data_IF_189604560687
#
_entry.id   IF_189604560687
#
_cell.length_a   1.000
_cell.length_b   1.000
_cell.length_c   1.000
_cell.angle_alpha   90.00
_cell.angle_beta   90.00
_cell.angle_gamma   90.00
#
_symmetry.space_group_name_H-M   'P 1'
#
loop_
_entity.id
_entity.type
_entity.pdbx_description
1 polymer ?
#
# COMPACT_ATOMS: atom_id res chain seq x y z
N UNK A 1 -48.29 -22.01 0.79
CA UNK A 1 -48.83 -23.60 1.00
C UNK A 1 -47.57 -24.55 0.85
N UNK A 2 -46.84 -25.26 1.64
CA UNK A 2 -45.91 -25.99 1.63
C UNK A 2 -44.42 -25.57 1.86
N UNK A 3 -44.08 -25.41 3.08
CA UNK A 3 -42.95 -25.45 3.41
C UNK A 3 -42.53 -27.18 4.52
N UNK A 4 -41.94 -28.46 4.23
CA UNK A 4 -42.19 -29.39 5.08
C UNK A 4 -41.04 -29.23 5.75
N UNK A 5 -40.81 -29.05 7.10
CA UNK A 5 -40.08 -29.97 7.95
C UNK A 5 -39.38 -31.13 7.73
N UNK A 6 -38.31 -31.33 8.13
CA UNK A 6 -37.33 -32.37 7.91
C UNK A 6 -36.30 -32.14 8.81
N UNK A 7 -36.50 -32.99 10.39
CA UNK A 7 -35.76 -33.29 11.54
C UNK A 7 -35.02 -33.46 11.38
N UNK A 8 -33.58 -33.58 12.09
CA UNK A 8 -32.64 -33.93 12.60
C UNK A 8 -32.13 -33.96 13.50
N UNK A 9 -32.52 -35.57 14.01
CA UNK A 9 -32.66 -36.36 15.07
C UNK A 9 -31.39 -36.34 15.68
N UNK A 10 -30.68 -35.86 16.90
CA UNK A 10 -29.35 -36.14 17.62
C UNK A 10 -29.81 -37.63 18.11
N UNK A 11 -29.27 -38.65 17.96
CA UNK A 11 -28.77 -40.07 18.75
C UNK A 11 -27.17 -40.33 18.75
N UNK A 12 -27.04 -40.38 19.84
CA UNK A 12 -25.57 -40.47 20.32
C UNK A 12 -25.00 -42.10 21.22
N UNK A 13 -23.86 -42.28 20.40
CA UNK A 13 -23.03 -43.32 21.51
C UNK A 13 -23.05 -44.78 20.28
N UNK A 14 -21.92 -45.43 20.17
CA UNK A 14 -20.49 -45.49 20.61
C UNK A 14 -19.49 -45.62 19.61
N UNK A 15 -17.84 -44.92 20.15
CA UNK A 15 -16.98 -45.54 19.63
C UNK A 15 -15.76 -44.88 19.25
N UNK A 16 -14.87 -44.65 20.35
CA UNK A 16 -13.56 -44.43 20.14
C UNK A 16 -13.02 -43.48 19.09
N UNK A 17 -12.58 -42.14 19.26
CA UNK A 17 -11.89 -41.83 18.38
C UNK A 17 -11.36 -40.22 19.06
N UNK A 18 -10.53 -40.54 19.55
CA UNK A 18 -9.85 -39.49 20.00
C UNK A 18 -8.55 -39.23 19.47
N UNK A 19 -8.95 -39.32 17.89
CA UNK A 19 -7.24 -38.91 16.95
C UNK A 19 -7.83 -38.00 15.84
N UNK A 20 -8.71 -37.73 16.07
CA UNK A 20 -9.72 -36.55 14.39
C UNK A 20 -9.72 -35.13 14.57
N UNK A 21 -9.22 -34.65 15.82
CA UNK A 21 -9.36 -33.02 16.30
C UNK A 21 -7.96 -32.38 15.84
N UNK A 22 -7.13 -33.22 15.47
CA UNK A 22 -5.36 -33.16 15.14
C UNK A 22 -5.02 -33.41 13.74
N UNK A 23 -5.65 -33.47 12.74
CA UNK A 23 -5.36 -33.66 11.31
C UNK A 23 -5.96 -33.05 10.38
N UNK A 24 -6.69 -31.71 11.04
CA UNK A 24 -7.10 -30.62 10.23
C UNK A 24 -6.73 -29.31 9.78
N UNK A 25 -5.36 -29.28 11.13
CA UNK A 25 -4.77 -28.15 11.02
C UNK A 25 -3.57 -27.53 10.07
N UNK A 26 -3.46 -28.41 9.31
CA UNK A 26 -2.37 -28.85 8.60
C UNK A 26 -2.33 -28.83 7.15
N UNK A 27 -3.37 -28.54 6.19
CA UNK A 27 -3.99 -28.42 5.32
C UNK A 27 -4.48 -27.18 4.75
N UNK A 28 -4.16 -26.57 4.02
CA UNK A 28 -4.84 -25.10 2.89
C UNK A 28 -5.03 -24.47 4.16
N UNK A 29 -5.05 -22.92 3.13
CA UNK A 29 -5.09 -21.18 4.05
C UNK A 29 -6.31 -21.37 5.03
N UNK A 30 -5.73 -21.78 5.97
CA UNK A 30 -7.23 -21.67 7.09
C UNK A 30 -7.14 -20.14 7.53
N UNK A 31 -8.44 -19.41 6.96
CA UNK A 31 -8.75 -18.09 7.20
C UNK A 31 -8.53 -17.86 9.19
N UNK A 32 -7.83 -16.57 9.05
CA UNK A 32 -7.47 -16.64 11.01
C UNK A 32 -8.71 -16.41 11.56
N UNK A 33 -10.36 -15.93 11.16
CA UNK A 33 -11.36 -16.24 12.08
C UNK A 33 -11.76 -17.49 11.77
N UNK A 34 -11.45 -18.61 11.11
CA UNK A 34 -11.74 -19.85 11.51
C UNK A 34 -11.05 -20.57 12.74
N UNK A 35 -9.48 -20.15 12.31
CA UNK A 35 -8.47 -20.28 13.48
C UNK A 35 -8.81 -20.15 14.60
N UNK A 36 -8.93 -18.66 14.95
CA UNK A 36 -10.18 -18.03 16.60
C UNK A 36 -11.05 -19.12 16.96
N UNK A 37 -12.03 -19.48 15.55
CA UNK A 37 -13.16 -19.77 16.48
C UNK A 37 -13.11 -21.45 16.70
N UNK A 38 -11.81 -22.03 16.32
CA UNK A 38 -11.41 -23.62 16.42
C UNK A 38 -10.49 -23.66 17.89
N UNK A 39 -10.06 -22.40 18.06
CA UNK A 39 -8.94 -22.18 19.37
C UNK A 39 -10.65 -22.01 20.45
N UNK A 40 -11.07 -21.30 20.37
CA UNK A 40 -12.65 -21.20 21.15
C UNK A 40 -13.41 -22.04 21.19
N UNK A 41 -14.03 -22.78 20.37
CA UNK A 41 -14.30 -24.30 20.41
C UNK A 41 -13.44 -24.90 21.81
N UNK A 42 -12.31 -25.32 21.44
CA UNK A 42 -11.48 -26.06 22.23
C UNK A 42 -11.75 -25.38 23.46
N UNK A 43 -11.16 -23.83 23.94
CA UNK A 43 -11.57 -23.33 25.50
C UNK A 43 -13.05 -23.69 25.94
N UNK A 44 -13.90 -23.99 25.04
CA UNK A 44 -15.46 -23.79 25.07
C UNK A 44 -15.69 -25.74 25.82
N UNK A 45 -15.43 -26.76 25.66
CA UNK A 45 -15.53 -27.79 25.48
C UNK A 45 -15.72 -28.49 26.84
N UNK A 46 -16.88 -29.09 27.32
CA UNK A 46 -17.07 -29.28 28.94
C UNK A 46 -16.08 -30.10 29.54
N UNK A 47 -15.76 -31.04 28.53
CA UNK A 47 -15.47 -32.31 29.59
C UNK A 47 -14.22 -32.32 29.66
N UNK A 48 -12.76 -31.70 28.24
CA UNK A 48 -11.91 -30.90 27.99
C UNK A 48 -11.21 -30.03 27.86
N UNK A 49 -11.80 -28.95 29.15
CA UNK A 49 -11.47 -27.57 28.69
C UNK A 49 -9.51 -27.73 28.75
N UNK A 50 -9.01 -27.30 27.37
CA UNK A 50 -7.78 -26.72 26.87
C UNK A 50 -7.87 -25.71 28.08
N UNK A 51 -6.33 -25.09 28.49
CA UNK A 51 -6.04 -23.73 28.58
C UNK A 51 -5.45 -23.55 27.33
N UNK A 52 -5.01 -21.78 27.04
CA UNK A 52 -3.88 -21.25 26.40
C UNK A 52 -2.73 -22.06 25.96
N UNK A 53 -2.25 -22.49 27.47
CA UNK A 53 -0.73 -22.83 27.14
C UNK A 53 -0.82 -24.79 26.53
N UNK A 54 -1.89 -25.68 26.30
CA UNK A 54 -2.67 -26.71 26.05
C UNK A 54 -2.68 -26.46 24.58
N UNK A 55 -3.49 -25.54 24.00
CA UNK A 55 -3.88 -25.01 22.79
C UNK A 55 -2.32 -25.31 22.21
N UNK A 56 -1.57 -24.22 22.89
CA UNK A 56 -0.70 -23.56 22.44
C UNK A 56 0.96 -25.27 22.29
N UNK A 57 1.08 -25.94 23.10
CA UNK A 57 1.43 -26.77 23.07
C UNK A 57 0.59 -28.40 21.66
N UNK A 58 -0.26 -28.26 21.84
CA UNK A 58 -0.53 -29.11 20.61
C UNK A 58 -0.52 -28.51 19.99
N UNK A 59 -0.82 -26.81 18.92
CA UNK A 59 -0.77 -26.53 17.95
C UNK A 59 0.67 -26.14 17.29
N UNK A 60 1.80 -26.10 18.33
CA UNK A 60 2.67 -25.49 18.12
C UNK A 60 3.25 -24.17 17.81
N UNK A 61 2.13 -23.14 18.58
CA UNK A 61 1.84 -21.90 18.09
C UNK A 61 2.28 -21.47 19.69
N UNK A 62 3.01 -19.97 19.84
CA UNK A 62 3.35 -19.79 21.29
C UNK A 62 1.81 -19.32 21.98
N UNK A 63 1.63 -18.99 23.36
CA UNK A 63 0.70 -18.78 24.05
C UNK A 63 -0.04 -17.47 23.41
N UNK A 64 0.90 -16.12 22.91
CA UNK A 64 0.62 -14.90 22.75
C UNK A 64 0.01 -15.24 21.28
N UNK A 65 0.74 -15.93 20.89
CA UNK A 65 -0.53 -16.27 19.08
C UNK A 65 -2.12 -16.64 19.23
N UNK A 66 -1.74 -17.94 20.11
CA UNK A 66 -3.33 -18.65 20.38
C UNK A 66 -4.26 -16.89 21.21
N UNK A 67 -3.86 -16.70 22.33
CA UNK A 67 -4.31 -15.84 22.33
C UNK A 67 -4.89 -14.49 21.71
N UNK A 68 -3.69 -14.10 21.03
CA UNK A 68 -3.97 -12.82 20.24
C UNK A 68 -4.90 -13.19 19.16
N UNK A 69 -5.17 -14.51 18.17
CA UNK A 69 -6.21 -15.08 17.61
C UNK A 69 -7.62 -15.23 18.43
N UNK A 70 -7.59 -15.64 19.53
CA UNK A 70 -8.63 -15.37 20.02
C UNK A 70 -9.34 -14.36 20.29
N UNK A 71 -8.80 -13.20 20.00
CA UNK A 71 -9.64 -11.99 20.63
C UNK A 71 -10.10 -11.37 19.45
N UNK A 72 -9.82 -12.33 17.97
CA UNK A 72 -10.80 -12.23 17.02
C UNK A 72 -11.89 -12.35 16.85
N UNK A 73 -12.45 -13.23 17.84
CA UNK A 73 -14.22 -13.84 18.55
C UNK A 73 -14.92 -12.67 19.11
N UNK A 74 -14.01 -11.82 19.20
CA UNK A 74 -14.47 -10.48 19.81
C UNK A 74 -14.77 -9.16 19.14
N UNK A 75 -14.67 -9.30 17.71
CA UNK A 75 -15.23 -8.71 16.52
C UNK A 75 -16.81 -8.52 16.42
N UNK A 76 -17.08 -6.80 16.21
CA UNK A 76 -18.54 -7.04 15.51
C UNK A 76 -18.51 -7.21 14.33
N UNK A 77 -20.06 -7.66 14.14
CA UNK A 77 -20.11 -8.43 12.72
C UNK A 77 -20.16 -7.64 11.44
N UNK A 78 -19.82 -6.10 11.57
CA UNK A 78 -19.49 -5.50 10.57
C UNK A 78 -18.07 -5.39 10.27
N UNK A 79 -17.03 -5.64 11.70
CA UNK A 79 -15.90 -5.93 11.02
C UNK A 79 -15.44 -7.31 10.59
N UNK A 80 -16.05 -8.34 11.37
CA UNK A 80 -16.16 -9.55 11.00
C UNK A 80 -15.99 -9.94 9.06
N UNK A 81 -17.29 -9.39 8.87
CA UNK A 81 -17.54 -9.23 7.20
C UNK A 81 -16.97 -8.44 6.38
N UNK A 82 -16.01 -7.63 6.94
CA UNK A 82 -14.92 -6.75 6.12
C UNK A 82 -13.55 -8.08 5.90
N UNK A 83 -12.99 -8.07 6.97
CA UNK A 83 -12.33 -9.17 7.57
C UNK A 83 -12.71 -10.30 6.37
N UNK A 84 -13.87 -11.01 6.25
CA UNK A 84 -13.77 -11.97 5.36
C UNK A 84 -13.63 -11.44 3.74
N UNK A 85 -14.05 -10.22 3.62
CA UNK A 85 -13.89 -10.05 2.11
C UNK A 85 -12.84 -9.65 2.04
N UNK A 86 -11.64 -9.62 3.23
CA UNK A 86 -9.84 -8.86 2.37
C UNK A 86 -10.07 -8.08 2.51
N UNK A 87 -10.75 -7.21 3.13
CA UNK A 87 -10.71 -5.44 3.03
C UNK A 87 -9.89 -5.09 4.03
N UNK A 88 -9.89 -5.79 5.17
CA UNK A 88 -8.89 -5.39 5.84
C UNK A 88 -7.87 -6.70 5.97
N UNK A 89 -6.61 -6.59 6.81
CA UNK A 89 -5.63 -7.55 6.82
C UNK A 89 -5.94 -8.21 8.64
N UNK A 90 -4.98 -9.29 8.89
CA UNK A 90 -4.92 -9.64 10.27
C UNK A 90 -4.93 -8.87 11.26
N UNK A 91 -3.81 -7.72 10.78
CA UNK A 91 -3.11 -6.60 11.51
C UNK A 91 -4.03 -5.57 12.24
N UNK A 92 -5.12 -5.64 11.37
CA UNK A 92 -6.66 -4.15 11.36
C UNK A 92 -6.98 -5.07 12.28
N UNK A 93 -7.65 -6.44 12.05
CA UNK A 93 -8.37 -7.11 12.63
C UNK A 93 -8.42 -7.33 14.22
N UNK A 94 -7.11 -7.21 14.41
CA UNK A 94 -6.38 -8.08 15.89
C UNK A 94 -6.23 -6.62 16.44
N UNK A 95 -6.26 -4.90 15.80
CA UNK A 95 -6.62 -3.62 16.23
C UNK A 95 -7.71 -3.45 17.09
N UNK A 96 -8.50 -3.83 15.95
CA UNK A 96 -9.98 -3.48 16.22
C UNK A 96 -11.00 -4.22 17.46
N UNK A 97 -10.09 -5.47 17.41
CA UNK A 97 -10.22 -6.62 18.01
C UNK A 97 -10.41 -6.07 19.78
N UNK A 98 -9.33 -5.16 19.98
CA UNK A 98 -8.82 -4.71 21.25
C UNK A 98 -10.10 -3.69 21.34
N UNK A 99 -11.04 -3.06 20.72
CA UNK A 99 -12.34 -1.74 21.20
C UNK A 99 -13.43 -2.57 21.65
N UNK A 100 -14.10 -2.05 21.89
CA UNK A 100 -15.65 -2.07 22.45
C UNK A 100 -15.80 -1.74 21.35
N UNK A 101 -17.42 -3.23 21.53
CA UNK A 101 -18.28 -2.65 19.93
C UNK A 101 -18.66 -1.57 19.32
N UNK A 102 -18.94 -0.74 19.93
CA UNK A 102 -19.23 0.73 19.26
C UNK A 102 -17.86 1.57 18.87
N UNK A 103 -16.53 1.28 19.38
CA UNK A 103 -15.79 2.04 18.88
C UNK A 103 -15.12 1.07 17.58
N UNK A 104 -15.03 0.10 17.42
CA UNK A 104 -14.75 -1.10 16.49
C UNK A 104 -15.14 -0.79 14.83
N UNK A 105 -16.77 -0.26 14.38
CA UNK A 105 -17.12 0.44 13.44
C UNK A 105 -16.42 1.84 13.07
N UNK A 106 -16.79 2.81 14.19
CA UNK A 106 -15.99 3.99 13.90
C UNK A 106 -14.37 4.08 13.58
N UNK A 107 -13.59 2.97 13.86
CA UNK A 107 -12.19 2.76 13.61
C UNK A 107 -12.22 1.86 12.80
N UNK A 108 -13.26 1.00 12.12
CA UNK A 108 -13.30 0.39 10.69
C UNK A 108 -13.08 1.24 9.39
N UNK A 109 -14.27 2.33 9.67
CA UNK A 109 -14.15 3.48 8.76
C UNK A 109 -12.71 4.01 8.48
N UNK A 110 -11.88 4.45 9.89
CA UNK A 110 -10.90 5.10 9.43
C UNK A 110 -10.14 4.04 9.21
N UNK A 111 -9.74 3.23 8.84
CA UNK A 111 -8.53 2.22 7.98
C UNK A 111 -9.11 2.54 6.85
N UNK A 112 -9.65 3.13 5.88
CA UNK A 112 -9.84 3.61 4.40
C UNK A 112 -9.54 5.05 4.54
N UNK A 113 -8.90 5.25 3.06
CA UNK A 113 -9.17 6.42 3.04
C UNK A 113 -9.57 6.64 1.03
N UNK A 114 -10.35 7.64 0.66
CA UNK A 114 -10.65 7.79 -0.75
C UNK A 114 -9.50 8.91 -1.18
N UNK A 115 -9.49 7.47 -1.89
CA UNK A 115 -7.76 8.67 -3.40
C UNK A 115 -8.55 9.20 -4.37
N UNK A 116 -9.04 10.55 -5.00
CA UNK A 116 -9.54 10.74 -6.25
C UNK A 116 -8.69 11.27 -7.36
N UNK A 117 -7.49 10.81 -7.06
CA UNK A 117 -6.15 11.03 -8.08
C UNK A 117 -6.48 10.21 -9.43
N UNK A 118 -7.05 9.77 -9.41
CA UNK A 118 -7.25 8.86 -10.84
C UNK A 118 -8.42 9.51 -11.83
N UNK A 119 -8.35 10.81 -11.41
CA UNK A 119 -9.79 11.46 -12.57
C UNK A 119 -11.08 10.59 -13.13
N UNK A 120 -11.48 9.49 -11.83
CA UNK A 120 -12.64 8.98 -12.24
C UNK A 120 -14.01 9.53 -11.68
N UNK A 121 -15.15 8.98 -12.07
CA UNK A 121 -15.84 9.63 -10.97
C UNK A 121 -16.52 8.84 -9.77
N UNK A 122 -15.50 8.11 -9.33
CA UNK A 122 -15.70 7.28 -8.25
C UNK A 122 -13.92 7.70 -7.28
N UNK A 123 -14.55 7.67 -6.04
CA UNK A 123 -12.77 7.47 -4.99
C UNK A 123 -12.79 6.15 -5.28
N UNK A 124 -11.44 5.73 -5.36
CA UNK A 124 -11.39 4.47 -4.59
C UNK A 124 -10.73 4.43 -3.57
N UNK A 125 -10.96 3.34 -2.50
CA UNK A 125 -11.24 3.14 -1.16
C UNK A 125 -9.81 2.51 -1.09
N UNK A 126 -8.74 2.95 -0.26
CA UNK A 126 -7.85 2.72 -0.14
C UNK A 126 -7.42 2.00 1.28
N UNK A 127 -7.39 1.01 1.51
CA UNK A 127 -7.04 0.83 2.93
C UNK A 127 -5.65 1.34 3.11
N UNK A 128 -5.58 1.48 4.68
CA UNK A 128 -3.96 2.72 5.48
C UNK A 128 -3.62 1.11 5.97
N UNK A 129 -2.08 1.68 6.06
CA UNK A 129 -1.16 0.46 6.88
C UNK A 129 -1.82 0.45 8.13
N UNK A 130 -1.58 -0.73 8.77
CA UNK A 130 -1.55 -0.44 10.11
C UNK A 130 -1.76 0.16 11.26
N UNK A 131 -0.20 0.99 11.35
CA UNK A 131 0.04 1.72 11.83
C UNK A 131 -0.72 3.37 11.93
N UNK A 132 -1.20 3.64 10.44
CA UNK A 132 -2.55 4.73 10.81
C UNK A 132 -3.59 4.35 11.89
N UNK A 133 -3.60 3.05 11.59
CA UNK A 133 -5.05 2.70 12.32
C UNK A 133 -4.36 3.08 14.28
N UNK A 134 -3.67 2.13 14.61
CA UNK A 134 -2.99 2.68 16.08
C UNK A 134 -2.99 4.04 16.13
N UNK A 135 -2.37 4.80 15.29
CA UNK A 135 -2.34 6.59 15.30
C UNK A 135 -3.59 6.71 15.89
N UNK A 136 -5.11 6.40 15.31
CA UNK A 136 -6.12 6.57 15.03
C UNK A 136 -6.90 6.59 16.32
N UNK A 137 -6.41 5.16 16.80
CA UNK A 137 -6.74 4.78 18.13
C UNK A 137 -6.50 5.39 19.25
N UNK A 138 -4.96 5.63 19.21
CA UNK A 138 -4.18 6.67 20.42
C UNK A 138 -5.12 7.95 20.04
N UNK A 139 -5.41 8.51 18.96
CA UNK A 139 -5.78 10.04 19.24
C UNK A 139 -7.25 9.71 19.12
N UNK A 140 -8.08 8.81 19.25
CA UNK A 140 -9.64 9.18 18.84
C UNK A 140 -10.23 8.41 20.37
N UNK A 141 -9.83 7.42 20.71
CA UNK A 141 -9.95 6.21 21.86
C UNK A 141 -9.27 6.09 23.13
N UNK A 142 -7.93 6.08 22.73
CA UNK A 142 -6.67 5.96 24.07
C UNK A 142 -6.25 7.33 24.20
N UNK A 143 -6.85 8.39 24.67
CA UNK A 143 -6.30 10.02 24.75
C UNK A 143 -5.47 9.45 25.94
N UNK A 144 -3.93 9.93 25.44
CA UNK A 144 -2.66 9.89 26.31
C UNK A 144 -3.36 10.77 27.10
N UNK A 145 -3.33 11.08 28.78
CA UNK A 145 -3.33 12.21 29.33
C UNK A 145 -2.64 13.03 29.78
N UNK A 146 -0.93 12.56 29.62
CA UNK A 146 -0.07 13.16 29.19
C UNK A 146 -0.15 14.17 28.12
N UNK A 147 -0.71 13.93 27.50
CA UNK A 147 -0.81 15.17 25.88
C UNK A 147 -1.93 16.00 26.21
N UNK A 148 -3.02 15.86 26.88
CA UNK A 148 -4.26 16.37 27.71
C UNK A 148 -3.69 18.29 27.72
N UNK A 149 -4.39 19.00 26.58
CA UNK A 149 -4.23 20.51 26.75
C UNK A 149 -4.64 21.08 28.48
N UNK A 150 -5.52 20.15 29.22
CA UNK A 150 -6.33 20.26 30.27
C UNK A 150 -5.77 20.54 31.33
N UNK A 151 -5.78 21.11 32.79
CA UNK A 151 -5.34 20.51 33.83
C UNK A 151 -6.10 19.11 34.01
N UNK A 152 -5.26 18.13 34.81
CA UNK A 152 -6.01 17.06 35.08
C UNK A 152 -6.85 16.61 36.11
N UNK A 153 -6.34 17.71 36.92
CA UNK A 153 -6.36 17.57 38.83
C UNK A 153 -7.81 18.44 38.35
N UNK A 154 -7.89 19.23 37.29
CA UNK A 154 -9.30 20.62 37.83
C UNK A 154 -10.69 19.19 37.47
N UNK A 155 -11.34 19.01 38.68
CA UNK A 155 -12.63 19.07 39.01
C UNK A 155 -14.03 19.48 38.64
N UNK A 156 -13.49 21.04 38.64
CA UNK A 156 -14.72 22.29 38.16
C UNK A 156 -14.80 22.51 36.98
N UNK A 157 -13.73 21.79 35.57
CA UNK A 157 -13.82 22.12 34.24
C UNK A 157 -14.83 21.16 34.08
N UNK A 158 -15.27 20.06 34.39
CA UNK A 158 -16.49 19.58 33.57
C UNK A 158 -17.14 18.72 35.05
N UNK A 159 -18.26 19.90 36.05
CA UNK A 159 -18.44 18.77 37.31
C UNK A 159 -18.77 17.48 37.56
N UNK A 160 -19.80 17.23 36.22
CA UNK A 160 -20.31 15.67 36.01
C UNK A 160 -19.37 14.92 35.82
N UNK A 161 -17.96 15.17 35.48
CA UNK A 161 -16.78 14.51 35.18
C UNK A 161 -15.89 14.20 35.96
N UNK A 162 -15.85 15.11 37.38
CA UNK A 162 -14.76 15.60 38.54
C UNK A 162 -13.45 15.23 37.76
N UNK A 163 -12.37 14.73 38.16
CA UNK A 163 -10.80 14.47 38.37
C UNK A 163 -10.08 13.68 37.69
N UNK A 164 -9.45 14.07 36.61
CA UNK A 164 -8.79 12.90 35.79
C UNK A 164 -8.06 11.80 36.36
N UNK A 165 -7.55 12.80 37.71
CA UNK A 165 -6.52 11.91 38.99
C UNK A 165 -6.97 10.85 39.27
N UNK A 166 -8.41 10.62 39.92
CA UNK A 166 -8.68 9.99 40.23
C UNK A 166 -10.36 8.84 39.74
N UNK A 167 -10.17 9.60 38.41
CA UNK A 167 -10.84 8.45 37.61
C UNK A 167 -10.90 6.92 37.01
N UNK A 168 -11.96 6.43 37.09
CA UNK A 168 -11.78 5.15 37.19
C UNK A 168 -11.69 4.49 35.72
N UNK A 169 -12.22 5.45 34.70
CA UNK A 169 -11.91 5.28 33.34
C UNK A 169 -10.80 5.65 32.36
N UNK A 170 -9.35 5.57 33.68
CA UNK A 170 -8.01 5.76 32.71
C UNK A 170 -7.96 4.45 33.10
N UNK A 171 -6.59 3.80 32.07
CA UNK A 171 -5.82 3.06 31.60
C UNK A 171 -5.00 2.90 33.32
N UNK A 172 -4.19 4.09 33.84
CA UNK A 172 -3.38 4.12 35.18
C UNK A 172 -4.25 2.90 36.44
N UNK A 173 -5.60 3.15 36.19
CA UNK A 173 -6.31 2.46 37.43
C UNK A 173 -6.50 1.64 37.38
N UNK A 174 -6.74 0.57 35.80
CA UNK A 174 -6.80 -0.91 35.90
C UNK A 174 -5.51 -1.78 34.99
N UNK A 175 -4.26 -1.16 35.69
CA UNK A 175 -3.17 -1.66 34.91
C UNK A 175 -3.10 -2.95 34.34
N UNK A 176 -3.65 -3.74 34.93
CA UNK A 176 -3.69 -5.11 34.78
C UNK A 176 -4.08 -5.54 33.20
N UNK A 177 -5.70 -4.77 32.73
CA UNK A 177 -6.51 -4.71 31.75
C UNK A 177 -5.38 -4.23 30.40
N UNK A 178 -4.43 -3.13 30.88
CA UNK A 178 -3.45 -2.16 29.76
C UNK A 178 -2.34 -2.41 30.19
N UNK A 179 -1.98 -3.17 29.99
CA UNK A 179 0.06 -3.65 30.33
C UNK A 179 0.00 -3.10 29.22
N UNK A 180 -0.42 -3.55 28.23
CA UNK A 180 0.29 -2.96 26.57
C UNK A 180 0.59 -1.74 26.15
N UNK A 181 -0.01 -0.78 27.02
CA UNK A 181 0.62 0.97 27.03
C UNK A 181 1.62 1.29 28.00
N UNK A 182 2.65 0.04 28.53
CA UNK A 182 3.86 0.35 28.77
C UNK A 182 3.55 0.98 30.57
N UNK A 183 3.68 2.64 29.96
CA UNK A 183 4.08 3.84 30.97
C UNK A 183 3.15 4.69 30.76
N UNK A 184 2.14 4.74 29.78
CA UNK A 184 1.40 6.06 29.10
C UNK A 184 -0.02 5.46 30.35
N UNK A 185 -0.40 6.31 30.58
CA UNK A 185 -1.83 6.57 31.21
C UNK A 185 -2.87 7.14 30.43
N UNK A 186 -3.62 6.70 29.68
CA UNK A 186 -4.90 7.18 28.92
C UNK A 186 -6.66 7.50 29.36
N UNK A 187 -7.68 8.09 28.70
CA UNK A 187 -8.45 8.15 28.81
C UNK A 187 -9.27 7.06 28.32
N UNK A 188 -10.26 5.96 28.57
CA UNK A 188 -10.86 4.95 27.30
C UNK A 188 -12.98 5.86 27.31
N UNK A 189 -12.52 7.18 27.65
CA UNK A 189 -13.70 7.76 27.80
C UNK A 189 -13.64 8.59 26.39
N UNK A 190 -13.80 8.76 24.91
CA UNK A 190 -13.40 10.10 24.60
C UNK A 190 -14.45 11.11 24.70
N UNK A 191 -15.79 10.84 24.94
CA UNK A 191 -16.93 11.94 24.83
C UNK A 191 -16.58 13.00 26.36
N UNK A 192 -16.19 12.63 27.17
CA UNK A 192 -15.70 12.95 28.46
C UNK A 192 -14.21 13.69 28.25
N UNK A 193 -13.30 13.02 27.64
CA UNK A 193 -12.11 13.96 26.71
C UNK A 193 -12.63 15.30 26.35
N UNK A 194 -12.89 14.89 25.14
CA UNK A 194 -13.75 16.10 24.46
C UNK A 194 -14.78 17.32 25.32
N UNK A 195 -15.52 16.75 25.69
CA UNK A 195 -15.88 17.97 26.65
C UNK A 195 -15.00 18.67 27.30
N UNK A 196 -13.87 17.96 27.98
CA UNK A 196 -13.48 18.80 29.19
C UNK A 196 -12.27 19.82 28.28
N UNK A 197 -11.57 19.41 27.10
CA UNK A 197 -11.03 19.77 25.68
C UNK A 197 -12.12 21.13 25.60
N UNK A 198 -13.10 21.13 25.09
CA UNK A 198 -14.02 22.51 24.96
C UNK A 198 -14.40 23.39 26.00
N UNK A 199 -14.45 22.47 27.51
CA UNK A 199 -14.42 23.34 28.52
C UNK A 199 -13.12 24.24 28.61
N UNK A 200 -12.22 23.49 28.48
CA UNK A 200 -10.69 24.08 28.28
C UNK A 200 -10.46 25.48 27.22
N UNK A 201 -11.24 25.14 26.05
CA UNK A 201 -10.79 25.95 25.32
C UNK A 201 -11.81 27.62 25.44
N UNK A 202 -13.18 26.93 25.86
CA UNK A 202 -14.29 28.28 26.13
C UNK A 202 -13.52 28.96 27.11
N UNK A 203 -13.07 28.68 28.77
CA UNK A 203 -12.35 28.67 29.73
C UNK A 203 -10.72 29.57 29.18
N UNK A 204 -10.31 29.38 28.67
CA UNK A 204 -9.44 30.08 27.86
C UNK A 204 -9.53 31.44 26.96
N UNK A 205 -10.87 31.02 26.05
CA UNK A 205 -11.17 32.03 25.04
C UNK A 205 -11.81 33.32 26.29
N UNK A 206 -12.47 32.68 27.36
CA UNK A 206 -13.28 33.63 27.95
C UNK A 206 -11.96 34.76 29.08
N UNK A 207 -11.30 33.82 29.63
CA UNK A 207 -10.37 34.72 30.55
C UNK A 207 -8.97 35.62 29.19
N UNK A 208 -8.87 35.24 28.09
CA UNK A 208 -8.12 36.31 27.36
C UNK A 208 -8.71 36.15 26.02
N UNK A 209 -9.97 37.93 25.61
CA UNK A 209 -10.29 37.63 24.53
C UNK A 209 -9.85 37.91 23.17
N UNK A 210 -8.55 38.48 23.37
CA UNK A 210 -7.68 39.02 22.49
C UNK A 210 -7.02 37.24 21.87
N UNK A 211 -6.70 36.22 22.11
CA UNK A 211 -6.45 35.40 21.63
C UNK A 211 -7.04 34.61 20.56
N UNK A 212 -6.11 35.02 19.27
CA UNK A 212 -6.50 34.74 17.91
C UNK A 212 -6.98 32.81 17.99
N UNK A 213 -8.15 32.79 17.95
CA UNK A 213 -9.01 31.32 17.00
C UNK A 213 -8.08 30.94 15.59
N UNK A 214 -7.77 29.74 16.11
CA UNK A 214 -6.79 28.71 14.86
C UNK A 214 -7.22 27.73 14.57
N UNK A 215 -7.37 27.20 13.12
CA UNK A 215 -7.68 25.71 12.68
C UNK A 215 -6.63 25.39 12.24
N UNK A 216 -6.33 24.03 12.95
CA UNK A 216 -5.37 22.92 12.28
C UNK A 216 -5.71 22.13 11.28
N UNK A 217 -7.02 21.51 11.27
CA UNK A 217 -7.41 20.65 10.45
C UNK A 217 -7.25 20.56 9.05
N UNK A 218 -7.04 19.23 8.51
CA UNK A 218 -7.05 19.37 6.96
C UNK A 218 -8.37 19.03 6.61
N UNK A 219 -8.98 20.21 5.89
CA UNK A 219 -9.86 20.02 4.98
C UNK A 219 -11.05 21.26 4.69
N UNK A 220 -12.00 21.30 4.34
CA UNK A 220 -12.64 22.43 3.43
C UNK A 220 -13.39 22.96 5.32
N UNK A 221 -13.02 24.29 5.33
CA UNK A 221 -13.40 25.13 6.55
C UNK A 221 -15.24 25.55 6.41
N UNK A 222 -15.55 25.54 7.14
CA UNK A 222 -17.05 25.93 7.78
C UNK A 222 -17.85 27.48 7.14
N UNK A 223 -18.02 28.10 6.02
CA UNK A 223 -17.73 29.72 5.55
C UNK A 223 -18.05 30.71 6.81
N UNK A 224 -18.07 31.26 7.17
CA UNK A 224 -18.17 32.40 8.41
C UNK A 224 -17.53 31.67 10.05
N UNK A 225 -17.22 30.80 10.13
CA UNK A 225 -16.19 30.25 11.62
C UNK A 225 -15.50 31.88 11.74
N UNK A 226 -15.64 31.46 13.00
CA UNK A 226 -14.39 32.83 14.08
C UNK A 226 -13.34 32.22 13.57
N UNK A 227 -13.05 31.06 13.60
CA UNK A 227 -11.11 30.85 13.62
C UNK A 227 -11.03 30.50 12.20
N UNK A 228 -9.33 31.29 12.44
CA UNK A 228 -8.72 31.45 11.17
C UNK A 228 -8.41 30.56 10.72
N UNK A 229 -8.57 29.73 9.02
CA UNK A 229 -7.59 28.63 8.76
C UNK A 229 -6.22 28.65 8.53
N UNK A 230 -5.56 27.82 8.43
CA UNK A 230 -3.72 27.25 7.95
C UNK A 230 -3.76 28.23 7.29
N UNK A 231 -4.14 28.40 5.95
CA UNK A 231 -3.77 29.70 4.80
C UNK A 231 -3.61 31.00 5.40
N UNK A 232 -4.23 31.02 6.46
CA UNK A 232 -4.19 33.00 6.90
C UNK A 232 -3.43 33.10 8.33
N UNK A 233 -2.13 31.79 8.75
CA UNK A 233 -1.75 32.62 10.16
C UNK A 233 -0.41 31.56 9.56
N UNK A 234 0.80 32.44 9.91
CA UNK A 234 2.14 31.45 10.32
C UNK A 234 2.59 31.37 11.88
N UNK A 235 2.60 29.74 11.74
CA UNK A 235 3.15 29.29 13.42
C UNK A 235 4.24 29.58 13.29
N UNK A 236 4.91 30.19 14.49
CA UNK A 236 6.14 30.31 14.86
C UNK A 236 6.70 28.61 15.65
N UNK A 237 7.22 28.38 15.63
CA UNK A 237 7.72 27.04 15.97
C UNK A 237 8.53 27.14 17.68
N UNK A 238 8.36 26.48 18.29
CA UNK A 238 8.75 27.10 19.46
C UNK A 238 10.74 25.51 19.47
N UNK A 239 10.05 24.71 18.70
CA UNK A 239 11.62 23.89 18.49
C UNK A 239 12.86 24.68 18.09
N UNK A 240 13.80 24.39 18.61
CA UNK A 240 15.09 24.60 18.45
C UNK A 240 15.32 24.03 16.50
N UNK A 241 15.51 24.82 15.76
CA UNK A 241 15.84 25.11 14.30
C UNK A 241 17.64 23.92 14.57
N UNK A 242 17.58 22.61 13.44
CA UNK A 242 18.27 21.47 13.50
C UNK A 242 19.75 22.34 12.24
N UNK A 243 19.28 23.06 11.68
CA UNK A 243 20.47 23.19 10.64
C UNK A 243 20.09 25.06 10.93
N UNK A 244 21.40 25.77 10.46
CA UNK A 244 21.46 27.41 10.07
C UNK A 244 20.14 27.69 8.99
N UNK A 245 19.90 26.92 7.86
CA UNK A 245 19.39 26.98 6.98
C UNK A 245 17.52 26.46 7.53
N UNK A 246 17.46 26.09 8.28
CA UNK A 246 16.27 25.84 9.20
C UNK A 246 15.70 27.01 9.87
N UNK A 247 17.02 27.35 10.39
CA UNK A 247 16.65 28.61 11.04
C UNK A 247 16.61 29.68 10.70
N UNK A 248 16.71 30.37 9.15
CA UNK A 248 16.33 30.58 8.35
C UNK A 248 14.99 30.86 7.65
N UNK A 249 14.39 30.10 7.94
CA UNK A 249 12.99 29.91 7.76
C UNK A 249 12.04 30.80 8.56
N UNK A 250 10.88 31.28 7.89
CA UNK A 250 10.16 32.24 8.71
C UNK A 250 9.34 31.75 10.11
N UNK A 251 9.12 30.03 10.15
CA UNK A 251 8.37 29.55 10.94
C UNK A 251 9.18 29.50 12.05
N UNK A 252 10.51 29.57 12.41
CA UNK A 252 11.42 30.02 13.42
C UNK A 252 11.99 31.21 13.51
N UNK A 253 11.24 32.36 12.69
CA UNK A 253 11.06 33.82 13.16
C UNK A 253 10.31 34.16 14.19
N UNK A 254 10.58 35.33 15.14
CA UNK A 254 9.22 35.74 15.60
C UNK A 254 9.45 37.22 14.75
N UNK A 255 8.44 38.01 14.80
CA UNK A 255 8.08 38.80 14.34
C UNK A 255 7.27 40.03 14.91
N UNK A 256 7.45 40.98 15.06
CA UNK A 256 6.44 42.28 15.86
C UNK A 256 4.89 41.81 15.89
N UNK A 257 4.48 40.83 14.74
CA UNK A 257 3.34 40.91 15.07
C UNK A 257 2.73 39.59 15.83
N UNK A 258 3.36 39.02 16.32
CA UNK A 258 3.42 37.65 17.32
C UNK A 258 2.58 37.38 17.98
N UNK A 259 1.68 37.07 17.99
CA UNK A 259 0.35 36.84 19.18
C UNK A 259 -0.22 35.45 19.31
N UNK A 260 -0.40 35.42 20.62
CA UNK A 260 -0.98 33.98 21.05
C UNK A 260 -2.17 33.49 20.91
N UNK A 261 -2.50 32.25 20.11
CA UNK A 261 -3.44 31.92 19.47
C UNK A 261 -4.21 30.52 20.36
N UNK A 262 -4.96 29.92 20.24
CA UNK A 262 -5.69 28.91 20.29
C UNK A 262 -6.24 27.90 19.31
N UNK A 263 -5.58 26.49 19.66
CA UNK A 263 -6.34 25.75 18.76
C UNK A 263 -7.79 25.29 18.98
N UNK A 264 -8.84 25.90 18.25
CA UNK A 264 -9.82 25.63 18.39
C UNK A 264 -10.47 24.64 17.83
N UNK A 265 -9.76 24.17 16.82
CA UNK A 265 -10.45 22.74 15.56
C UNK A 265 -9.06 22.05 15.20
N UNK A 266 -9.19 21.16 15.31
CA UNK A 266 -7.93 19.74 14.51
C UNK A 266 -7.30 19.27 16.31
N UNK A 267 -6.45 18.28 15.20
CA UNK A 267 -5.51 17.35 15.98
C UNK A 267 -5.42 17.56 17.57
N UNK A 268 -4.77 19.45 17.46
CA UNK A 268 -4.54 19.36 18.47
C UNK A 268 -5.25 20.94 19.37
N UNK A 269 -6.10 20.42 19.53
CA UNK A 269 -7.36 21.56 19.96
C UNK A 269 -7.13 21.15 21.79
N UNK A 270 -7.30 22.82 22.03
CA UNK A 270 -6.61 23.26 23.24
C UNK A 270 -5.43 23.84 23.11
N UNK A 271 -4.39 23.72 22.51
CA UNK A 271 -2.86 23.88 22.76
C UNK A 271 -2.83 25.70 22.18
N UNK A 272 -2.11 26.28 23.16
CA UNK A 272 -1.74 27.33 22.68
C UNK A 272 -0.42 27.56 21.53
N UNK A 273 -0.63 28.41 20.88
CA UNK A 273 0.20 28.52 19.82
C UNK A 273 0.80 29.77 19.52
N UNK A 274 2.02 30.10 18.93
CA UNK A 274 2.45 31.54 18.49
C UNK A 274 2.34 31.69 17.17
N UNK A 275 1.71 32.56 16.80
CA UNK A 275 1.30 32.60 15.53
C UNK A 275 1.34 34.34 14.97
N UNK A 276 1.93 33.92 13.71
CA UNK A 276 1.61 35.70 12.97
C UNK A 276 0.12 35.85 11.78
N UNK A 277 -0.60 36.63 12.56
CA UNK A 277 -1.98 36.55 11.38
C UNK A 277 -1.71 37.86 10.00
N UNK A 278 -0.69 38.81 10.63
CA UNK A 278 -0.41 40.16 9.34
C UNK A 278 -0.08 39.17 7.46
N UNK A 279 -0.54 39.72 7.33
CA UNK A 279 -0.48 39.24 5.87
C UNK A 279 0.68 40.15 5.00
N UNK A 280 0.95 40.92 6.02
CA UNK A 280 1.98 42.60 5.35
C UNK A 280 3.24 42.01 6.32
N UNK A 281 3.39 41.24 6.85
CA UNK A 281 4.43 40.95 7.63
C UNK A 281 5.76 40.61 6.62
N UNK A 282 7.16 41.40 6.99
CA UNK A 282 8.27 41.09 5.98
C UNK A 282 9.14 40.12 6.22
N UNK A 283 9.10 39.62 7.79
CA UNK A 283 9.43 37.86 8.24
C UNK A 283 8.69 37.00 7.74
N UNK A 284 7.69 37.16 7.47
CA UNK A 284 6.88 35.79 7.43
C UNK A 284 6.24 35.81 5.77
N UNK A 285 6.13 36.82 5.26
CA UNK A 285 5.40 36.87 4.19
C UNK A 285 6.41 38.12 3.64
N UNK A 286 7.83 37.97 3.18
CA UNK A 286 8.54 38.46 2.38
C UNK A 286 8.40 38.52 1.07
N UNK A 287 8.49 40.08 0.55
CA UNK A 287 7.08 39.74 -1.00
C UNK A 287 8.65 39.04 -2.03
N UNK A 288 7.94 37.99 -2.63
CA UNK A 288 8.46 37.01 -3.38
C UNK A 288 9.16 37.80 -4.47
N UNK A 289 10.68 37.13 -4.60
CA UNK A 289 11.27 37.93 -5.39
C UNK A 289 11.00 37.04 -6.59
N UNK A 290 10.30 36.19 -6.66
CA UNK A 290 9.17 35.58 -8.12
C UNK A 290 8.51 36.43 -9.01
N UNK A 291 7.83 37.18 -7.67
CA UNK A 291 6.72 38.29 -8.55
C UNK A 291 7.69 39.62 -9.26
N UNK A 292 8.91 39.94 -8.52
CA UNK A 292 9.77 40.80 -9.50
C UNK A 292 9.83 40.40 -11.12
N UNK A 293 10.73 38.85 -11.20
CA UNK A 293 10.34 38.01 -12.14
C UNK A 293 9.40 37.73 -13.54
N UNK A 294 8.26 37.36 -12.86
CA UNK A 294 7.33 37.52 -13.08
C UNK A 294 6.73 38.29 -13.97
N UNK A 295 7.11 39.64 -13.82
CA UNK A 295 6.90 40.77 -14.46
C UNK A 295 7.78 41.34 -14.96
N UNK A 296 9.13 40.88 -15.14
CA UNK A 296 10.33 41.22 -16.24
C UNK A 296 9.58 40.81 -17.22
N UNK A 297 9.42 42.01 -18.39
CA UNK A 297 9.21 41.87 -19.94
C UNK A 297 9.96 41.38 -20.59
N UNK A 298 11.19 41.13 -20.25
CA UNK A 298 12.45 40.16 -20.59
C UNK A 298 11.81 38.17 -20.81
N UNK A 299 11.87 38.00 -19.21
CA UNK A 299 11.48 36.94 -18.69
C UNK A 299 9.68 36.32 -20.08
N UNK A 300 8.98 37.18 -20.02
CA UNK A 300 7.79 36.96 -20.89
C UNK A 300 7.78 36.82 -22.14
N UNK A 301 8.71 37.88 -22.03
CA UNK A 301 9.09 37.31 -24.03
C UNK A 301 10.37 36.31 -24.48
N UNK A 302 11.01 35.41 -23.80
CA UNK A 302 11.56 34.44 -23.62
C UNK A 302 10.63 33.49 -23.76
N UNK A 303 10.00 33.20 -22.71
CA UNK A 303 8.73 32.13 -22.60
C UNK A 303 8.18 32.51 -23.66
N UNK A 304 7.44 33.35 -24.32
CA UNK A 304 6.70 33.35 -25.37
C UNK A 304 7.59 32.70 -26.77
N UNK A 305 8.88 33.11 -26.89
CA UNK A 305 9.83 33.00 -27.55
C UNK A 305 9.70 31.33 -27.71
N UNK A 306 9.97 30.45 -26.42
CA UNK A 306 10.09 28.92 -26.10
C UNK A 306 8.89 28.45 -26.40
N UNK A 307 7.95 29.04 -25.68
CA UNK A 307 6.58 28.37 -26.66
C UNK A 307 6.09 28.03 -27.92
N UNK A 308 6.94 29.28 -28.90
CA UNK A 308 6.71 29.36 -30.21
C UNK A 308 7.53 28.15 -30.93
N UNK A 309 8.54 28.38 -30.48
CA UNK A 309 9.55 27.49 -31.07
C UNK A 309 9.21 25.79 -30.84
N UNK A 310 9.11 25.58 -29.50
CA UNK A 310 8.24 24.08 -29.19
C UNK A 310 6.50 23.97 -29.74
N UNK A 311 5.92 25.27 -30.18
CA UNK A 311 4.90 25.04 -31.03
C UNK A 311 4.90 24.90 -33.01
N UNK A 312 6.13 25.39 -33.08
CA UNK A 312 6.82 24.97 -34.42
C UNK A 312 7.40 23.87 -34.47
N UNK A 313 8.35 23.37 -33.40
CA UNK A 313 8.78 21.95 -33.65
C UNK A 313 7.94 21.18 -33.48
N UNK A 314 6.98 20.85 -32.83
CA UNK A 314 5.79 20.26 -32.86
C UNK A 314 4.90 20.23 -33.98
N UNK A 315 4.47 21.25 -34.69
CA UNK A 315 3.31 21.74 -35.73
C UNK A 315 4.15 20.98 -37.19
N UNK A 316 5.79 20.91 -37.15
CA UNK A 316 6.91 20.66 -37.86
C UNK A 316 6.87 19.11 -37.96
N UNK A 317 6.98 18.72 -36.79
CA UNK A 317 7.45 17.08 -36.94
C UNK A 317 5.95 16.42 -36.99
N UNK A 318 4.82 17.05 -36.85
CA UNK A 318 3.34 16.31 -36.96
C UNK A 318 3.37 16.36 -38.78
N UNK A 319 3.61 17.46 -39.29
CA UNK A 319 3.47 17.43 -40.83
C UNK A 319 4.48 16.79 -41.33
N UNK A 320 5.90 16.91 -41.40
CA UNK A 320 6.92 15.74 -41.63
C UNK A 320 6.39 14.53 -41.56
N UNK A 321 5.90 13.88 -40.40
CA UNK A 321 5.25 12.54 -40.19
C UNK A 321 4.01 12.31 -41.34
N UNK A 322 3.29 13.48 -41.57
CA UNK A 322 2.09 13.25 -42.07
C UNK A 322 2.81 13.46 -43.70
N UNK A 323 3.66 13.95 -44.07
CA UNK A 323 4.67 13.95 -45.61
C UNK A 323 5.35 12.60 -45.67
N UNK A 324 6.17 11.79 -44.85
CA UNK A 324 6.34 10.70 -44.43
C UNK A 324 5.35 9.72 -44.65
N UNK A 325 4.15 9.73 -44.11
CA UNK A 325 3.12 8.64 -44.37
C UNK A 325 2.67 8.95 -45.39
N UNK A 326 2.40 9.84 -45.96
CA UNK A 326 2.07 9.70 -47.76
C UNK A 326 2.91 9.64 -48.86
N UNK A 327 4.15 9.63 -48.07
CA UNK A 327 5.25 9.09 -48.95
C UNK A 327 5.58 7.49 -48.91
N UNK A 328 4.79 6.45 -47.67
CA UNK A 328 4.80 4.91 -47.79
C UNK A 328 4.35 4.53 -48.87
N UNK A 329 5.12 3.65 -49.49
CA UNK A 329 4.51 2.68 -50.59
C UNK A 329 3.07 2.22 -50.18
N UNK A 330 2.05 1.68 -51.04
CA UNK A 330 0.76 0.67 -51.08
C UNK A 330 1.61 -0.62 -49.80
N UNK A 331 2.29 -1.43 -50.50
CA UNK A 331 3.26 -2.36 -50.02
C UNK A 331 4.60 -1.92 -49.71
N UNK A 332 5.28 -1.93 -48.73
CA UNK A 332 6.43 -2.08 -47.52
C UNK A 332 7.26 -2.84 -48.67
N UNK A 333 8.36 -1.71 -49.19
CA UNK A 333 9.80 -2.47 -50.17
C UNK A 333 10.97 -2.74 -49.04
N UNK A 334 11.65 -3.57 -49.34
CA UNK A 334 12.94 -3.98 -48.56
C UNK A 334 13.65 -3.17 -47.68
N UNK A 335 13.43 -1.67 -48.63
CA UNK A 335 14.14 -0.65 -48.08
C UNK A 335 13.63 -0.29 -46.58
N UNK A 336 12.44 -0.49 -46.60
CA UNK A 336 11.31 0.47 -45.52
C UNK A 336 10.72 -0.58 -44.70
N UNK A 337 10.92 -2.20 -44.84
CA UNK A 337 11.00 -3.49 -43.58
C UNK A 337 12.48 -3.68 -43.39
N UNK A 338 13.52 -3.13 -43.99
CA UNK A 338 15.04 -3.02 -43.36
C UNK A 338 15.22 -2.05 -42.36
N UNK A 339 14.44 -0.57 -42.74
CA UNK A 339 14.54 -0.05 -42.22
C UNK A 339 13.81 0.38 -40.54
N UNK A 340 12.65 -0.11 -40.64
CA UNK A 340 11.79 -1.14 -39.21
C UNK A 340 12.15 -2.02 -38.64
N UNK A 341 12.63 -2.91 -39.04
CA UNK A 341 13.16 -4.17 -38.56
C UNK A 341 14.74 -3.68 -37.63
N UNK A 342 15.18 -3.04 -38.52
CA UNK A 342 16.42 -2.39 -37.52
C UNK A 342 16.40 -1.48 -36.36
N UNK A 343 15.30 -0.76 -36.48
CA UNK A 343 15.11 0.52 -35.61
C UNK A 343 14.63 -0.65 -34.30
N UNK A 344 13.93 -1.54 -34.89
CA UNK A 344 12.79 -2.06 -33.74
C UNK A 344 13.92 -3.20 -32.65
N UNK A 345 14.83 -3.71 -33.95
CA UNK A 345 15.98 -4.84 -32.77
C UNK A 345 16.69 -3.76 -32.06
N UNK A 346 17.25 -2.53 -32.37
CA UNK A 346 18.00 -1.84 -31.50
C UNK A 346 16.93 -1.44 -30.08
N UNK A 347 15.89 -1.63 -29.96
CA UNK A 347 14.69 -1.32 -29.01
C UNK A 347 14.85 -3.03 -27.69
N UNK A 348 15.59 -3.29 -28.33
CA UNK A 348 15.53 -5.43 -27.64
C UNK A 348 16.67 -5.18 -26.78
N UNK A 349 16.67 -5.51 -25.97
CA UNK A 349 17.67 -6.08 -24.82
C UNK A 349 18.78 -7.29 -25.33
N UNK A 350 20.06 -7.80 -24.92
CA UNK A 350 21.10 -8.42 -25.34
C UNK A 350 20.08 -9.73 -25.57
N UNK A 351 19.69 -10.33 -24.39
CA UNK A 351 18.74 -11.51 -24.28
C UNK A 351 17.51 -11.83 -25.35
N UNK A 352 16.81 -10.98 -25.40
CA UNK A 352 15.76 -11.17 -26.13
C UNK A 352 16.03 -11.05 -27.91
N UNK A 353 17.17 -10.01 -28.11
CA UNK A 353 17.80 -10.28 -29.37
C UNK A 353 18.45 -11.30 -29.59
N UNK A 354 19.10 -12.35 -28.49
CA UNK A 354 19.52 -13.64 -28.47
C UNK A 354 18.66 -14.52 -29.01
N UNK A 355 17.68 -14.31 -28.34
CA UNK A 355 16.43 -15.47 -28.79
C UNK A 355 16.18 -14.72 -30.12
N UNK A 356 15.66 -14.43 -30.44
CA UNK A 356 16.12 -13.90 -32.24
C UNK A 356 16.80 -14.17 -33.34
N UNK A 357 17.73 -13.72 -33.07
CA UNK A 357 19.10 -14.27 -33.41
C UNK A 357 19.33 -15.64 -33.77
N UNK A 358 19.21 -15.97 -32.78
CA UNK A 358 19.38 -17.80 -32.66
C UNK A 358 18.42 -18.57 -33.42
N UNK A 359 17.00 -17.95 -33.57
CA UNK A 359 16.05 -18.32 -34.88
C UNK A 359 16.74 -18.14 -36.57
N UNK A 360 17.31 -17.22 -36.77
CA UNK A 360 18.16 -17.19 -37.85
C UNK A 360 19.74 -17.74 -37.84
N UNK A 361 19.90 -18.69 -36.80
CA UNK A 361 21.46 -19.23 -36.76
C UNK A 361 22.52 -17.91 -36.42
N UNK A 362 22.36 -17.38 -36.05
CA UNK A 362 23.39 -16.16 -35.41
C UNK A 362 23.65 -16.29 -33.96
N UNK A 363 24.85 -16.67 -33.71
CA UNK A 363 25.35 -16.81 -32.28
C UNK A 363 26.37 -15.96 -32.10
N UNK A 364 26.50 -15.38 -31.02
CA UNK A 364 27.98 -14.44 -30.48
C UNK A 364 28.96 -15.92 -29.89
N UNK A 365 30.18 -15.57 -30.83
CA UNK A 365 31.59 -16.27 -30.39
C UNK A 365 32.07 -15.25 -29.26
N UNK A 366 33.25 -15.80 -28.60
CA UNK A 366 34.17 -15.32 -27.50
C UNK A 366 34.55 -13.84 -27.57
N UNK A 367 34.92 -13.96 -29.17
CA UNK A 367 35.71 -12.66 -29.76
C UNK A 367 34.86 -12.08 -30.80
N UNK A 368 33.82 -12.14 -30.96
CA UNK A 368 33.30 -11.99 -32.39
C UNK A 368 32.17 -10.47 -31.85
N UNK A 369 32.22 -9.73 -32.70
CA UNK A 369 31.41 -8.38 -32.84
C UNK A 369 30.13 -8.48 -31.87
N UNK A 370 29.89 -7.46 -31.24
CA UNK A 370 28.66 -7.34 -30.38
C UNK A 370 26.99 -7.67 -31.24
N UNK A 371 26.68 -8.93 -30.64
CA UNK A 371 25.24 -9.59 -31.11
C UNK A 371 24.31 -8.23 -32.50
N UNK A 372 24.20 -6.93 -31.61
CA UNK A 372 23.24 -6.18 -32.92
C UNK A 372 24.00 -6.10 -33.77
N UNK A 373 25.43 -5.71 -33.46
CA UNK A 373 26.37 -5.14 -35.21
C UNK A 373 25.94 -6.87 -35.83
N UNK A 374 26.21 -7.88 -35.30
CA UNK A 374 25.96 -9.07 -36.24
C UNK A 374 24.58 -8.97 -36.58
N UNK A 375 23.54 -9.05 -36.07
CA UNK A 375 21.90 -9.03 -35.92
C UNK A 375 21.56 -7.35 -37.37
N UNK A 376 22.31 -6.68 -37.15
CA UNK A 376 22.13 -5.74 -38.52
C UNK A 376 22.57 -5.85 -39.74
N UNK A 377 24.42 -6.65 -39.21
CA UNK A 377 24.64 -7.12 -40.58
C UNK A 377 23.90 -7.87 -41.39
N UNK A 378 23.32 -9.01 -40.54
CA UNK A 378 22.57 -10.11 -41.01
C UNK A 378 21.45 -9.09 -42.02
N UNK A 379 20.36 -8.26 -41.20
CA UNK A 379 18.97 -7.84 -41.96
C UNK A 379 19.50 -7.00 -43.25
N UNK A 380 20.56 -6.76 -43.37
CA UNK A 380 20.36 -5.76 -44.68
C UNK A 380 21.08 -6.70 -45.95
N UNK A 381 21.22 -7.90 -45.63
CA UNK A 381 21.11 -9.22 -46.84
C UNK A 381 20.21 -9.84 -46.66
N UNK A 382 19.35 -9.86 -45.37
CA UNK A 382 18.21 -10.58 -45.58
C UNK A 382 17.07 -9.89 -46.75
N UNK A 383 16.00 -11.05 -46.97
CA UNK A 383 15.17 -11.20 -48.41
C UNK A 383 13.63 -10.25 -47.48
N UNK A 384 13.28 -9.70 -48.23
CA UNK A 384 11.69 -8.70 -47.88
C UNK A 384 11.02 -10.47 -46.84
N UNK A 385 10.53 -11.26 -47.33
CA UNK A 385 9.90 -11.88 -46.47
C UNK A 385 10.62 -12.30 -45.35
N UNK A 386 11.84 -12.32 -44.62
CA UNK A 386 13.06 -12.60 -44.03
C UNK A 386 12.51 -11.12 -43.22
N UNK A 387 12.72 -10.46 -43.22
CA UNK A 387 12.53 -8.86 -42.84
C UNK A 387 11.22 -9.10 -42.49
N UNK A 388 9.87 -9.46 -42.93
CA UNK A 388 8.63 -9.54 -42.73
C UNK A 388 8.97 -10.34 -41.18
N UNK A 389 9.16 -11.82 -41.23
CA UNK A 389 9.08 -12.29 -39.83
C UNK A 389 10.03 -11.62 -38.91
N UNK A 390 11.03 -11.36 -39.04
CA UNK A 390 11.80 -10.72 -38.02
C UNK A 390 11.23 -9.24 -37.13
N UNK A 391 10.59 -8.46 -38.20
CA UNK A 391 9.53 -7.25 -37.71
C UNK A 391 8.28 -7.94 -36.80
N UNK A 392 7.50 -9.16 -36.93
CA UNK A 392 6.57 -9.63 -36.60
C UNK A 392 7.59 -10.35 -34.94
N UNK A 393 8.35 -11.51 -35.23
CA UNK A 393 9.28 -11.60 -33.90
C UNK A 393 9.88 -10.74 -33.02
N UNK A 394 10.19 -9.71 -33.10
CA UNK A 394 10.91 -8.20 -32.85
C UNK A 394 9.74 -7.54 -32.08
N UNK A 395 8.97 -6.95 -32.64
CA UNK A 395 7.47 -6.29 -32.23
C UNK A 395 6.96 -7.14 -31.19
N UNK A 396 6.44 -8.72 -30.98
CA UNK A 396 6.07 -9.43 -29.89
C UNK A 396 6.83 -9.32 -29.17
N UNK A 397 8.73 -9.39 -29.19
CA UNK A 397 9.02 -9.90 -28.10
C UNK A 397 9.17 -8.60 -27.32
N UNK A 398 9.27 -7.30 -27.85
CA UNK A 398 9.20 -5.95 -27.53
C UNK A 398 8.33 -5.84 -26.98
N UNK A 399 6.44 -6.11 -27.13
CA UNK A 399 5.29 -5.52 -26.81
C UNK A 399 5.61 -6.64 -25.26
N UNK A 400 5.93 -7.89 -25.12
CA UNK A 400 6.72 -8.67 -24.00
C UNK A 400 7.17 -8.22 -22.87
N UNK A 401 7.76 -6.83 -23.59
CA UNK A 401 8.54 -6.08 -22.04
C UNK A 401 7.58 -5.68 -21.33
N UNK A 402 6.84 -4.96 -21.97
CA UNK A 402 5.73 -3.40 -21.32
C UNK A 402 4.71 -4.26 -20.83
N UNK A 403 4.40 -5.60 -21.46
CA UNK A 403 3.20 -5.92 -21.37
C UNK A 403 3.37 -7.47 -20.46
N UNK A 404 2.02 -7.87 -19.92
CA UNK A 404 2.13 -9.83 -19.73
C UNK A 404 2.72 -10.82 -20.83
N UNK A 405 3.64 -10.77 -20.88
CA UNK A 405 3.98 -11.82 -21.80
C UNK A 405 3.41 -13.39 -22.28
N UNK A 406 2.25 -13.52 -21.51
CA UNK A 406 1.55 -14.88 -21.81
C UNK A 406 0.67 -14.41 -22.51
N UNK A 407 -0.33 -12.99 -22.37
CA UNK A 407 -1.25 -12.44 -22.86
C UNK A 407 -0.68 -12.39 -24.40
N UNK A 408 0.38 -11.39 -24.63
CA UNK A 408 1.02 -11.42 -25.95
C UNK A 408 1.11 -11.80 -26.87
N UNK A 409 1.66 -13.47 -26.14
CA UNK A 409 1.83 -14.34 -27.43
C UNK A 409 0.62 -14.81 -27.42
N UNK A 410 0.00 -14.97 -26.27
CA UNK A 410 -1.53 -15.39 -27.12
C UNK A 410 -1.99 -15.14 -27.78
N UNK A 411 -2.07 -13.64 -27.72
CA UNK A 411 -2.85 -12.85 -28.60
C UNK A 411 -2.39 -12.81 -29.98
N UNK A 412 -0.90 -12.31 -30.02
CA UNK A 412 -0.42 -13.13 -31.61
C UNK A 412 -0.42 -14.33 -32.04
N UNK A 413 -0.64 -15.35 -31.04
CA UNK A 413 -0.85 -16.93 -31.49
C UNK A 413 -2.30 -16.85 -32.28
N UNK A 414 -3.23 -15.90 -31.50
CA UNK A 414 -4.97 -16.23 -32.14
C UNK A 414 -4.56 -15.22 -33.55
N UNK A 415 -3.74 -14.30 -33.89
CA UNK A 415 -3.70 -13.43 -35.02
C UNK A 415 -3.01 -14.43 -36.36
N UNK A 416 -2.05 -15.57 -36.19
CA UNK A 416 -1.30 -16.14 -37.31
C UNK A 416 -2.01 -17.51 -36.71
N UNK A 417 -2.51 -17.48 -36.03
CA UNK A 417 -3.65 -18.72 -36.44
C UNK A 417 -2.72 -20.43 -35.77
N UNK A 418 -2.25 -20.19 -34.83
CA UNK A 418 -1.12 -20.81 -34.34
C UNK A 418 -1.32 -21.94 -32.99
N UNK A 419 -1.75 -23.07 -33.42
CA UNK A 419 -2.87 -23.38 -32.04
C UNK A 419 -1.52 -24.14 -30.62
N UNK A 420 -1.60 -22.94 -29.67
CA UNK A 420 -0.70 -22.91 -28.49
C UNK A 420 -1.32 -24.14 -27.23
N UNK A 421 -2.14 -24.63 -27.43
CA UNK A 421 -2.01 -25.86 -27.11
C UNK A 421 -1.65 -27.06 -27.46
N UNK A 422 -1.28 -27.16 -28.74
CA UNK A 422 -0.61 -28.29 -29.38
C UNK A 422 1.19 -28.11 -28.80
N UNK A 423 1.02 -26.84 -29.29
CA UNK A 423 2.46 -26.65 -28.85
C UNK A 423 3.05 -27.24 -27.64
N UNK A 424 1.99 -26.33 -26.45
CA UNK A 424 2.66 -26.99 -24.79
C UNK A 424 2.28 -27.97 -24.47
N UNK A 425 1.40 -29.08 -25.05
CA UNK A 425 1.08 -30.27 -25.60
C UNK A 425 2.81 -31.23 -25.84
N UNK A 426 3.26 -30.74 -26.66
CA UNK A 426 4.43 -31.37 -27.63
C UNK A 426 6.01 -31.02 -26.41
N UNK A 427 5.80 -29.57 -26.17
CA UNK A 427 6.51 -29.46 -24.80
C UNK A 427 6.42 -30.30 -23.53
N UNK A 428 5.07 -30.24 -23.25
CA UNK A 428 5.26 -31.23 -22.07
C UNK A 428 5.65 -32.62 -22.08
N UNK A 429 5.66 -32.99 -23.77
CA UNK A 429 6.05 -34.64 -23.98
C UNK A 429 7.34 -34.40 -24.36
N UNK A 430 8.18 -33.33 -24.85
CA UNK A 430 9.73 -33.38 -24.60
C UNK A 430 9.94 -33.37 -23.62
N UNK A 431 9.59 -33.00 -21.91
CA UNK A 431 10.16 -32.63 -21.16
C UNK A 431 10.49 -33.74 -20.57
N UNK A 432 9.18 -34.74 -20.62
CA UNK A 432 8.74 -35.73 -20.20
C UNK A 432 9.79 -36.79 -20.06
N UNK A 433 9.84 -36.81 -21.77
CA UNK A 433 11.27 -37.78 -22.45
C UNK A 433 12.20 -37.25 -22.00
N UNK A 434 12.54 -36.14 -21.99
CA UNK A 434 14.07 -35.73 -21.09
C UNK A 434 14.33 -35.96 -19.79
N UNK A 435 13.57 -36.40 -18.83
CA UNK A 435 13.43 -36.46 -17.61
C UNK A 435 13.15 -38.48 -16.86
N UNK A 436 12.48 -38.70 -18.39
CA UNK A 436 12.57 -40.31 -18.44
C UNK A 436 13.94 -40.50 -18.85
N UNK A 437 14.89 -40.28 -19.26
CA UNK A 437 16.06 -40.45 -20.46
C UNK A 437 17.02 -39.61 -18.85
N UNK A 438 16.86 -38.63 -18.23
CA UNK A 438 17.77 -38.11 -17.09
C UNK A 438 17.72 -39.26 -16.06
N UNK A 439 16.59 -39.51 -15.45
CA UNK A 439 16.58 -41.12 -14.86
C UNK A 439 16.69 -42.24 -15.24
N UNK A 440 16.44 -42.49 -16.33
CA UNK A 440 17.55 -43.71 -16.52
C UNK A 440 18.93 -43.35 -16.62
N UNK A 441 19.70 -42.46 -16.91
CA UNK A 441 21.06 -42.42 -16.81
C UNK A 441 21.36 -42.29 -15.66
N UNK A 442 20.92 -41.55 -14.46
CA UNK A 442 20.55 -41.53 -13.25
C UNK A 442 20.82 -43.37 -12.45
N UNK A 443 20.09 -44.35 -12.96
CA UNK A 443 19.93 -45.62 -12.87
C UNK A 443 21.09 -45.92 -13.23
N UNK A 444 20.94 -45.94 -14.71
CA UNK A 444 22.91 -46.86 -15.23
C UNK A 444 23.81 -46.13 -14.26
N UNK A 445 24.07 -45.16 -13.89
CA UNK A 445 25.15 -44.39 -13.07
C UNK A 445 24.98 -45.28 -11.61
N UNK A 446 23.65 -45.30 -10.90
CA UNK A 446 24.17 -45.93 -9.70
C UNK A 446 24.10 -47.72 -9.88
N UNK A 447 23.74 -48.69 -11.09
CA UNK A 447 23.82 -49.85 -11.13
C UNK A 447 25.60 -50.19 -11.16
N UNK A 448 26.09 -48.87 -12.08
CA UNK A 448 27.54 -48.97 -12.32
C UNK A 448 28.52 -48.89 -10.90
N UNK A 449 27.94 -48.06 -10.43
CA UNK A 449 28.68 -47.62 -8.88
C UNK A 449 28.45 -48.83 -8.01
N UNK A 450 27.47 -49.61 -7.75
CA UNK A 450 26.95 -50.71 -6.89
C UNK A 450 27.91 -51.82 -8.20
N UNK A 451 28.13 -51.85 -8.74
CA UNK A 451 28.87 -53.24 -9.96
C UNK A 451 30.22 -53.15 -9.17
N UNK A 452 31.19 -51.94 -9.19
CA UNK A 452 32.12 -51.45 -8.54
C UNK A 452 32.66 -51.55 -7.38
N UNK A 453 31.36 -51.15 -6.39
CA UNK A 453 31.64 -51.88 -5.17
C UNK A 453 31.83 -53.18 -4.60
N UNK A 454 30.82 -53.91 -5.45
CA UNK A 454 31.16 -55.32 -5.37
C UNK A 454 32.01 -56.01 -5.70
N UNK A 455 32.84 -55.63 -6.94
CA UNK A 455 34.04 -55.87 -7.24
C UNK A 455 35.12 -55.60 -6.45
N UNK A 456 35.15 -54.73 -5.57
CA UNK A 456 35.78 -54.50 -4.48
C UNK A 456 36.36 -55.24 -2.98
N UNK A 457 34.85 -56.22 -3.28
CA UNK A 457 34.66 -56.69 -1.67
C UNK A 457 34.41 -58.18 -1.79
N UNK A 458 35.06 -58.36 -3.18
CA UNK A 458 35.56 -60.22 -3.87
C UNK A 458 36.85 -60.15 -3.82
#
# INVERSE_FOLDING_TARGET
>A
MRFQDSSVRCSVLESSDGARAGSDLQRSDVHPMEEASGFRALLDLEESKYSIEQISAKTGKSPVYVASRLKLTELTQNVVDAFYREEIGVGHALLLAKLQPDQQEQALAACFKEDWSTGGQKAKRILLPVRSLQFWIESNILLVLKLAPFDKRDAQLVPAAGSCVDCPKRTGHNKLLFSDLGKLDACTAPGCYQAKVEAHVAKAIAAKPTLVQINTAHGQQKEGSVTLPRNRYTEIRADKPANKEQAARPEFKTCKYTTEAIVSEGIDKGELRKVCTEPTCPVHHPKSRAQKVADDPKWKAEQEKQRRETAIANTTGIRTLAAITAAVPVGLLKRDLLFVAERLASLLDENRLAIVAKQYGIRKAKDSDSLGKLFAAYLRRAEESVLGKVLVETTILYMATRHNPSQVLHDAAAVYKVDTDAIALKVKQEFAAKEKTQTAKKAVAKSQTKAVKKAKAA
#
